data_IF_569778189013
#
_entry.id   IF_569778189013
#
_cell.length_a   1.000
_cell.length_b   1.000
_cell.length_c   1.000
_cell.angle_alpha   90.00
_cell.angle_beta   90.00
_cell.angle_gamma   90.00
#
_symmetry.space_group_name_H-M   'P 1'
#
loop_
_entity.id
_entity.type
_entity.pdbx_description
1 polymer ?
#
# COMPACT_ATOMS: atom_id res chain seq x y z
N UNK A 1 2.15 7.79 -18.13
CA UNK A 1 1.66 7.06 -17.20
C UNK A 1 0.88 5.48 -17.29
N UNK A 2 1.07 4.84 -16.32
CA UNK A 2 0.68 3.37 -16.82
C UNK A 2 -1.34 3.40 -16.65
N UNK A 3 -1.39 2.50 -17.87
CA UNK A 3 -2.56 2.71 -18.13
C UNK A 3 -3.04 1.48 -17.59
N UNK A 4 -2.98 0.34 -17.85
CA UNK A 4 -3.48 -1.20 -16.94
C UNK A 4 -2.62 -1.02 -15.61
N UNK A 5 -3.60 -1.35 -14.70
CA UNK A 5 -3.11 -1.75 -13.35
C UNK A 5 -4.08 -3.33 -12.98
N UNK A 6 -3.29 -4.08 -12.24
CA UNK A 6 -4.03 -5.59 -11.70
C UNK A 6 -3.87 -4.81 -10.32
N UNK A 7 -5.12 -5.32 -9.39
CA UNK A 7 -5.05 -5.03 -8.21
C UNK A 7 -5.23 -6.58 -7.54
N UNK A 8 -4.16 -7.10 -6.54
CA UNK A 8 -4.47 -8.02 -5.80
C UNK A 8 -5.10 -7.30 -4.21
N UNK A 9 -5.98 -8.41 -3.63
CA UNK A 9 -6.32 -8.18 -2.36
C UNK A 9 -6.36 -9.93 -1.93
N UNK A 10 -7.60 -9.73 -0.80
CA UNK A 10 -7.45 -11.19 0.12
C UNK A 10 -8.86 -11.32 -0.52
N UNK A 11 -9.19 -12.79 -0.82
CA UNK A 11 -10.60 -13.19 -1.39
C UNK A 11 -12.01 -12.63 -0.44
N UNK A 12 -11.28 -12.54 0.96
CA UNK A 12 -12.80 -11.79 1.38
C UNK A 12 -13.05 -10.04 1.32
N UNK A 13 -12.32 -9.60 0.82
CA UNK A 13 -12.32 -8.25 0.07
C UNK A 13 -12.36 -7.67 -1.43
N UNK A 14 -12.66 -8.59 -2.39
CA UNK A 14 -12.99 -8.90 -3.40
C UNK A 14 -14.29 -7.93 -3.87
N UNK A 15 -14.96 -8.34 -3.35
CA UNK A 15 -16.28 -7.70 -3.05
C UNK A 15 -16.50 -5.97 -2.89
N UNK A 16 -15.25 -5.72 -1.87
CA UNK A 16 -15.27 -4.03 -1.35
C UNK A 16 -14.45 -3.75 -2.09
N UNK A 17 -12.99 -4.25 -2.56
CA UNK A 17 -12.44 -3.57 -3.52
C UNK A 17 -13.29 -3.44 -4.80
N UNK A 18 -13.97 -4.53 -5.43
CA UNK A 18 -14.67 -4.03 -6.79
C UNK A 18 -15.76 -2.94 -6.91
N UNK A 19 -16.34 -2.99 -5.45
CA UNK A 19 -17.25 -2.20 -5.09
C UNK A 19 -16.98 -0.17 -5.55
N UNK A 20 -15.64 -0.54 -4.86
CA UNK A 20 -14.64 1.09 -4.54
C UNK A 20 -14.08 1.92 -6.24
N UNK A 21 -13.43 0.53 -7.12
CA UNK A 21 -13.00 0.92 -7.87
C UNK A 21 -13.65 1.72 -8.77
N UNK A 22 -14.64 1.89 -8.99
CA UNK A 22 -15.47 3.27 -9.81
C UNK A 22 -15.14 4.81 -9.32
N UNK A 23 -15.26 4.61 -8.25
CA UNK A 23 -14.83 5.64 -7.27
C UNK A 23 -13.20 6.54 -7.15
N UNK A 24 -12.94 5.18 -6.92
CA UNK A 24 -10.88 5.35 -7.19
C UNK A 24 -10.69 5.99 -8.48
N UNK A 25 -11.49 5.40 -9.62
CA UNK A 25 -11.18 6.03 -10.87
C UNK A 25 -11.12 7.29 -11.32
N UNK A 26 -12.52 7.43 -10.71
CA UNK A 26 -13.31 8.94 -11.06
C UNK A 26 -12.33 10.03 -10.31
N UNK A 27 -11.60 9.72 -9.01
CA UNK A 27 -10.86 10.60 -8.55
C UNK A 27 -9.72 10.59 -8.52
N UNK A 28 -8.57 9.69 -9.74
CA UNK A 28 -7.86 9.82 -9.90
C UNK A 28 -7.82 10.68 -11.41
N UNK A 29 -9.21 10.55 -12.13
CA UNK A 29 -9.11 10.93 -13.10
C UNK A 29 -9.61 12.91 -12.88
N UNK A 30 -10.08 12.95 -11.95
CA UNK A 30 -10.28 14.48 -11.45
C UNK A 30 -8.88 14.89 -10.89
N UNK A 31 -7.98 14.57 -10.07
CA UNK A 31 -6.96 14.58 -9.60
C UNK A 31 -5.59 15.09 -10.65
N UNK A 32 -5.62 13.76 -11.63
CA UNK A 32 -4.44 14.01 -12.30
C UNK A 32 -4.68 14.03 -14.15
N UNK A 33 -6.55 14.52 -14.08
CA UNK A 33 -6.85 14.81 -15.38
C UNK A 33 -6.20 13.79 -16.83
N UNK A 34 -6.16 12.61 -16.55
CA UNK A 34 -5.91 11.51 -17.08
C UNK A 34 -7.24 10.77 -17.34
N UNK A 35 -7.68 10.65 -18.49
CA UNK A 35 -8.52 9.60 -19.22
C UNK A 35 -8.68 8.26 -19.12
N UNK A 36 -7.47 7.67 -19.34
CA UNK A 36 -7.34 6.28 -19.67
C UNK A 36 -6.77 5.58 -18.79
N UNK A 37 -7.25 4.80 -17.92
CA UNK A 37 -6.92 4.10 -16.58
C UNK A 37 -8.59 2.64 -16.67
N UNK A 38 -7.23 1.58 -16.95
CA UNK A 38 -7.91 0.52 -16.75
C UNK A 38 -7.97 -0.50 -15.12
N UNK A 39 -8.52 -0.50 -14.62
CA UNK A 39 -8.06 -1.25 -13.49
C UNK A 39 -8.94 -2.82 -13.19
N UNK A 40 -7.64 -4.26 -13.16
CA UNK A 40 -8.41 -5.13 -13.05
C UNK A 40 -8.35 -6.24 -11.69
N UNK A 41 -8.67 -6.60 -10.73
CA UNK A 41 -8.89 -7.84 -9.99
C UNK A 41 -8.15 -8.97 -10.09
N UNK A 42 -7.13 -9.17 -9.98
CA UNK A 42 -6.57 -10.71 -9.91
C UNK A 42 -7.39 -11.95 -9.66
N UNK A 43 -7.98 -12.16 -10.27
CA UNK A 43 -9.28 -13.98 -9.89
C UNK A 43 -8.40 -15.05 -9.16
N UNK A 44 -6.90 -14.91 -9.46
CA UNK A 44 -6.23 -16.03 -9.57
C UNK A 44 -5.13 -15.83 -8.45
N UNK A 45 -4.45 -15.10 -8.28
CA UNK A 45 -3.60 -14.77 -7.20
C UNK A 45 -4.20 -13.50 -6.08
N UNK A 46 -4.39 -14.32 -4.91
CA UNK A 46 -4.97 -13.44 -3.61
C UNK A 46 -4.08 -13.27 -2.57
N UNK A 47 -4.14 -11.65 -1.86
CA UNK A 47 -3.32 -11.65 -0.84
C UNK A 47 -3.27 -13.22 0.24
N UNK A 48 -2.67 -13.53 1.21
CA UNK A 48 -2.66 -14.74 2.09
C UNK A 48 -4.06 -14.02 3.00
N UNK A 49 -4.59 -15.58 3.16
CA UNK A 49 -5.95 -15.31 4.57
C UNK A 49 -5.62 -14.38 5.56
N UNK A 50 -4.40 -15.03 6.29
CA UNK A 50 -3.36 -14.13 7.50
C UNK A 50 -3.46 -12.83 7.62
N UNK A 51 -2.94 -12.49 6.44
CA UNK A 51 -2.87 -11.09 6.17
C UNK A 51 -4.37 -10.27 7.04
N UNK A 52 -3.99 -9.09 7.62
CA UNK A 52 -4.91 -8.10 8.06
C UNK A 52 -5.38 -7.35 7.03
N UNK A 53 -4.76 -7.19 5.53
CA UNK A 53 -5.54 -6.95 4.54
C UNK A 53 -4.99 -5.81 3.68
N UNK A 54 -5.92 -5.11 2.91
CA UNK A 54 -5.24 -4.07 1.73
C UNK A 54 -4.91 -4.69 0.70
N UNK A 55 -4.15 -3.90 -0.03
CA UNK A 55 -3.85 -4.21 -1.52
C UNK A 55 -2.23 -4.07 -2.10
N UNK A 56 -2.11 -4.83 -2.91
CA UNK A 56 -1.42 -4.75 -3.97
C UNK A 56 -1.17 -4.44 -5.30
N UNK A 57 -0.62 -3.39 -5.76
CA UNK A 57 -0.76 -2.87 -6.85
C UNK A 57 -0.02 -3.58 -8.22
N UNK A 58 -0.29 -4.23 -9.32
CA UNK A 58 0.94 -4.26 -10.66
C UNK A 58 0.56 -3.62 -11.64
N UNK A 59 2.07 -3.38 -12.18
CA UNK A 59 1.91 -2.35 -13.64
C UNK A 59 2.77 -3.23 -14.09
N UNK A 60 2.85 -2.79 -15.71
CA UNK A 60 3.84 -3.05 -17.19
C UNK A 60 3.72 -4.57 -16.66
N UNK A 61 2.47 -5.42 -16.80
CA UNK A 61 2.79 -6.55 -17.19
C UNK A 61 3.41 -7.56 -15.49
N UNK A 62 3.29 -7.01 -13.93
CA UNK A 62 3.20 -7.39 -12.94
C UNK A 62 5.20 -7.38 -12.46
N UNK A 63 5.83 -6.43 -13.24
CA UNK A 63 7.32 -6.21 -13.46
C UNK A 63 7.30 -4.74 -12.02
N UNK A 64 6.15 -3.95 -12.12
CA UNK A 64 6.19 -3.45 -10.82
C UNK A 64 5.40 -3.52 -10.10
N UNK A 65 5.61 -3.30 -9.12
CA UNK A 65 4.69 -4.05 -7.68
C UNK A 65 4.59 -2.89 -6.86
N UNK A 66 3.62 -2.48 -6.14
CA UNK A 66 3.47 -1.16 -5.10
C UNK A 66 2.34 -1.83 -4.18
N UNK A 67 2.69 -2.25 -2.78
CA UNK A 67 2.62 -2.91 -1.91
C UNK A 67 1.99 -1.86 -0.93
N UNK A 68 0.39 -2.04 -0.76
CA UNK A 68 -0.02 -1.34 0.36
C UNK A 68 -0.83 -1.51 1.25
N UNK A 69 -0.74 -2.95 1.85
CA UNK A 69 -1.04 -3.82 2.77
C UNK A 69 -0.17 -3.43 4.16
N UNK A 70 -1.50 -3.97 4.92
CA UNK A 70 -1.29 -2.58 6.33
C UNK A 70 -0.21 -3.12 6.88
N UNK A 71 0.89 -4.13 6.65
CA UNK A 71 1.85 -4.69 6.98
C UNK A 71 3.06 -4.20 6.82
N UNK A 72 2.89 -4.12 5.12
CA UNK A 72 4.13 -3.06 4.69
C UNK A 72 4.07 -1.65 5.12
N UNK A 73 2.57 -0.81 5.63
CA UNK A 73 2.59 0.34 6.08
C UNK A 73 3.08 0.01 7.16
N UNK A 74 2.91 -0.63 8.40
CA UNK A 74 2.98 -0.60 9.23
C UNK A 74 4.30 -0.68 9.90
N UNK A 75 4.80 -1.67 8.91
CA UNK A 75 6.91 -1.81 8.91
C UNK A 75 7.64 -0.41 8.19
N UNK A 76 7.24 0.11 7.21
CA UNK A 76 7.95 1.35 7.00
C UNK A 76 7.22 2.00 8.07
N UNK A 77 6.50 2.46 8.39
CA UNK A 77 6.10 3.84 9.37
C UNK A 77 7.19 3.08 10.62
N UNK A 78 6.94 2.40 11.55
CA UNK A 78 8.07 1.73 12.36
C UNK A 78 9.04 1.71 12.06
N UNK A 79 9.68 1.34 10.83
CA UNK A 79 11.25 1.91 10.40
C UNK A 79 11.58 3.29 10.85
N UNK A 80 10.70 4.45 10.18
CA UNK A 80 11.09 5.43 10.94
C UNK A 80 10.80 6.06 11.99
N UNK A 81 10.38 5.32 12.25
CA UNK A 81 10.07 5.84 14.45
C UNK A 81 10.25 4.78 14.81
N UNK A 82 11.44 4.50 14.68
CA UNK A 82 12.18 3.55 15.55
C UNK A 82 13.23 4.24 16.49
N UNK A 83 13.97 5.30 16.28
CA UNK A 83 14.95 5.93 17.16
C UNK A 83 14.08 6.38 18.38
N UNK A 84 12.67 7.21 18.26
CA UNK A 84 11.60 7.75 19.19
C UNK A 84 11.37 6.88 19.75
N UNK A 85 11.03 5.47 18.91
CA UNK A 85 10.77 4.40 19.85
C UNK A 85 11.63 3.96 21.09
N UNK A 86 13.10 3.44 20.64
CA UNK A 86 13.86 3.46 21.51
C UNK A 86 13.99 4.55 22.52
N UNK A 87 14.00 5.09 22.11
CA UNK A 87 14.66 6.73 23.12
C UNK A 87 13.36 6.56 24.03
N UNK A 88 12.37 6.54 24.05
CA UNK A 88 10.42 6.45 24.92
C UNK A 88 10.96 5.00 25.83
N UNK A 89 11.51 4.09 25.24
CA UNK A 89 11.33 2.76 25.85
C UNK A 89 12.43 2.18 26.38
N UNK A 90 13.76 3.26 26.60
CA UNK A 90 15.11 2.96 26.95
C UNK A 90 15.70 4.01 26.98
N UNK A 91 15.18 5.24 27.24
CA UNK A 91 15.64 6.52 27.70
C UNK A 91 16.43 7.08 26.56
N UNK A 92 16.81 8.17 27.21
CA UNK A 92 17.90 8.84 26.03
C UNK A 92 19.31 8.34 26.13
N UNK A 93 20.05 8.53 25.23
CA UNK A 93 21.26 8.46 25.20
C UNK A 93 22.03 9.28 25.59
N UNK A 94 22.52 9.28 26.82
CA UNK A 94 23.51 10.16 27.42
C UNK A 94 25.04 10.66 26.69
N UNK A 95 25.51 9.13 25.62
CA UNK A 95 26.46 9.98 25.08
C UNK A 95 25.88 10.36 23.76
N UNK A 96 25.08 10.62 22.95
CA UNK A 96 24.45 11.30 21.77
C UNK A 96 24.12 12.08 22.12
N UNK A 97 25.49 13.23 21.44
CA UNK A 97 25.73 14.33 21.43
C UNK A 97 24.83 15.24 20.22
N UNK A 98 24.60 14.97 19.41
CA UNK A 98 23.84 15.45 18.16
C UNK A 98 22.44 15.03 17.41
N UNK A 99 21.43 15.56 16.95
CA UNK A 99 20.22 14.99 16.88
C UNK A 99 20.05 15.33 15.33
N UNK A 100 20.68 15.50 14.49
CA UNK A 100 20.88 15.85 12.80
C UNK A 100 20.96 14.91 11.98
#
# INVERSE_FOLDING_TARGET
MEKDVTIRCRRNDTNLVKQLIPDAIERYKQELKQKDIKITIDDKNFLPAESAGGIELYAMGGKNKVSNIIEARLSMIFNQILPEIREKSFGVDQNRKYHD
#
